data_IF_012361434657
#
_entry.id   IF_012361434657
#
_cell.length_a   1.000
_cell.length_b   1.000
_cell.length_c   1.000
_cell.angle_alpha   90.00
_cell.angle_beta   90.00
_cell.angle_gamma   90.00
#
_symmetry.space_group_name_H-M   'P 1'
#
loop_
_entity.id
_entity.type
_entity.pdbx_description
1 polymer ?
#
# COMPACT_ATOMS: atom_id res chain seq x y z
N UNK A 1 12.09 28.68 -8.06
CA UNK A 1 10.38 27.89 -7.95
C UNK A 1 11.17 26.64 -7.41
N UNK A 2 12.22 25.93 -7.79
CA UNK A 2 13.15 25.28 -6.95
C UNK A 2 13.59 25.17 -5.81
N UNK A 3 14.10 26.63 -5.09
CA UNK A 3 14.37 26.75 -4.14
C UNK A 3 13.62 27.17 -3.31
N UNK A 4 12.40 27.84 -3.76
CA UNK A 4 11.32 27.77 -2.34
C UNK A 4 10.86 26.09 -2.00
N UNK A 5 10.01 25.31 -2.99
CA UNK A 5 10.14 24.29 -3.02
C UNK A 5 10.85 23.43 -2.34
N UNK A 6 12.45 23.70 -2.29
CA UNK A 6 13.22 22.70 -1.31
C UNK A 6 13.04 22.82 0.00
N UNK A 7 12.66 24.60 0.47
CA UNK A 7 12.51 25.26 1.75
C UNK A 7 11.43 24.65 2.63
N UNK A 8 10.60 24.44 1.69
CA UNK A 8 9.26 23.96 2.01
C UNK A 8 9.23 22.25 2.44
N UNK A 9 9.79 22.01 1.48
CA UNK A 9 10.22 20.19 1.89
C UNK A 9 11.36 19.89 3.05
N UNK A 10 12.07 20.88 3.21
CA UNK A 10 12.80 20.58 4.32
C UNK A 10 11.71 21.24 5.52
N UNK A 11 10.76 22.29 5.69
CA UNK A 11 10.47 22.43 6.78
C UNK A 11 9.38 21.71 7.46
N UNK A 12 8.51 20.90 5.94
CA UNK A 12 7.47 19.59 6.38
C UNK A 12 8.37 18.74 6.88
N UNK A 13 9.58 17.98 6.33
CA UNK A 13 10.58 17.19 7.22
C UNK A 13 10.84 17.25 8.37
N UNK A 14 10.98 18.33 9.13
CA UNK A 14 11.53 19.20 10.43
C UNK A 14 9.85 18.67 11.48
N UNK A 15 9.02 19.25 10.83
CA UNK A 15 7.66 19.29 11.45
C UNK A 15 7.24 17.29 11.24
N UNK A 16 7.86 16.48 10.53
CA UNK A 16 6.72 15.16 10.63
C UNK A 16 8.04 14.59 11.23
N UNK A 17 9.42 15.05 11.57
CA UNK A 17 10.27 14.21 12.66
C UNK A 17 9.87 14.77 14.00
N UNK A 18 9.56 16.18 14.28
CA UNK A 18 8.74 16.39 15.37
C UNK A 18 7.55 16.51 16.07
N UNK A 19 6.84 15.71 14.98
CA UNK A 19 5.55 15.05 15.46
C UNK A 19 5.58 13.64 15.39
N UNK A 20 6.40 13.23 14.74
CA UNK A 20 6.84 11.30 14.83
C UNK A 20 7.32 11.40 16.16
N UNK A 21 8.02 11.80 16.89
CA UNK A 21 8.39 11.67 18.31
C UNK A 21 7.39 11.76 19.43
N UNK A 22 6.35 12.90 19.30
CA UNK A 22 5.06 12.74 19.81
C UNK A 22 4.21 11.74 19.57
N UNK A 23 4.22 11.16 18.52
CA UNK A 23 3.45 10.41 18.21
C UNK A 23 3.85 8.46 18.69
N UNK A 24 5.35 8.42 18.62
CA UNK A 24 6.01 7.53 19.44
C UNK A 24 5.42 7.46 20.90
N UNK A 25 4.86 8.86 21.51
CA UNK A 25 4.69 8.64 22.78
C UNK A 25 2.45 8.47 22.83
N UNK A 26 2.02 8.18 21.93
CA UNK A 26 0.64 7.84 21.86
C UNK A 26 -0.64 9.69 21.90
N UNK A 27 0.73 10.67 21.71
CA UNK A 27 -0.37 11.95 21.93
C UNK A 27 -1.33 11.75 21.23
N UNK A 28 -2.34 12.53 21.81
CA UNK A 28 -3.60 12.49 21.00
C UNK A 28 -3.56 13.41 20.16
N UNK A 29 -4.25 12.51 18.54
CA UNK A 29 -4.41 13.64 17.59
C UNK A 29 -2.61 13.93 16.28
N UNK A 30 -2.00 13.26 16.75
CA UNK A 30 -0.38 13.24 16.45
C UNK A 30 -0.10 12.52 15.58
N UNK A 31 -1.13 11.40 15.78
CA UNK A 31 -1.28 9.81 14.10
C UNK A 31 -1.53 11.08 13.37
N UNK A 32 -3.09 11.78 13.12
CA UNK A 32 -3.65 12.37 12.17
C UNK A 32 -2.81 13.72 11.53
N UNK A 33 -2.06 13.99 12.37
CA UNK A 33 -0.99 15.32 12.14
C UNK A 33 0.64 14.66 10.88
N UNK A 34 0.76 13.53 11.65
CA UNK A 34 1.63 12.96 11.27
C UNK A 34 1.09 12.33 9.87
N UNK A 35 -0.12 12.07 9.34
CA UNK A 35 -0.41 11.27 8.18
C UNK A 35 -0.56 12.55 6.95
N UNK A 36 -1.16 14.09 7.92
CA UNK A 36 -1.24 15.19 6.92
C UNK A 36 0.23 15.64 6.12
N UNK A 37 1.20 15.66 7.31
CA UNK A 37 2.59 15.58 7.17
C UNK A 37 3.43 14.72 6.00
N UNK A 38 3.41 13.60 6.09
CA UNK A 38 3.66 12.83 5.51
C UNK A 38 2.90 13.00 3.29
N UNK A 39 1.60 13.54 3.42
CA UNK A 39 1.51 13.65 2.51
C UNK A 39 2.01 14.65 1.86
N UNK A 40 1.95 15.54 2.32
CA UNK A 40 2.36 17.36 2.14
C UNK A 40 3.11 17.18 1.83
N UNK A 41 4.77 16.41 2.44
CA UNK A 41 6.21 16.52 2.01
C UNK A 41 6.29 15.65 0.86
N UNK A 42 5.46 14.48 0.32
CA UNK A 42 5.68 13.74 -0.66
C UNK A 42 4.99 14.61 -1.96
N UNK A 43 3.95 15.33 -1.98
CA UNK A 43 3.58 15.95 -2.41
C UNK A 43 4.28 17.25 -2.62
N UNK A 44 5.07 17.42 -2.26
CA UNK A 44 6.37 18.74 -1.94
C UNK A 44 7.80 18.28 -2.55
N UNK A 45 7.94 16.72 -2.82
CA UNK A 45 8.97 16.10 -3.14
C UNK A 45 9.05 15.57 -4.69
N UNK A 46 8.00 15.14 -4.91
CA UNK A 46 7.31 14.45 -6.32
C UNK A 46 7.51 15.36 -7.14
N UNK A 47 8.30 15.24 -8.33
CA UNK A 47 8.04 15.83 -9.76
C UNK A 47 6.75 15.36 -10.38
N UNK A 48 6.30 16.59 -10.97
CA UNK A 48 4.81 16.60 -12.10
C UNK A 48 4.49 15.13 -12.74
N UNK A 49 5.64 14.93 -13.00
CA UNK A 49 5.60 13.49 -14.15
C UNK A 49 5.69 11.85 -13.64
N UNK A 50 5.95 12.23 -12.24
CA UNK A 50 6.08 11.14 -11.07
C UNK A 50 4.33 11.33 -10.46
N UNK A 51 3.97 12.63 -10.20
CA UNK A 51 2.68 12.58 -9.91
C UNK A 51 1.54 12.02 -10.72
N UNK A 52 1.57 12.61 -11.98
CA UNK A 52 0.85 11.53 -13.23
C UNK A 52 1.19 10.21 -13.21
N UNK A 53 2.02 9.73 -13.13
CA UNK A 53 2.50 8.50 -13.18
C UNK A 53 1.61 7.60 -12.03
N UNK A 54 1.60 8.40 -10.86
CA UNK A 54 1.46 7.77 -9.35
C UNK A 54 -0.72 7.80 -9.29
N UNK A 55 -0.96 8.72 -9.99
CA UNK A 55 -2.44 9.04 -10.15
C UNK A 55 -2.99 8.40 -11.20
N UNK A 56 -2.39 8.10 -12.22
CA UNK A 56 -2.80 7.62 -13.76
C UNK A 56 -2.41 6.03 -14.12
N UNK A 57 -1.89 5.46 -13.18
CA UNK A 57 -1.35 4.02 -12.87
C UNK A 57 -0.78 3.41 -11.96
N UNK A 58 -0.33 3.87 -10.95
CA UNK A 58 0.27 3.14 -9.92
C UNK A 58 -0.80 3.02 -8.60
N UNK A 59 -1.90 3.84 -8.30
CA UNK A 59 -2.80 4.18 -7.31
C UNK A 59 -4.00 3.01 -8.05
N UNK A 60 -4.64 3.13 -9.50
CA UNK A 60 -5.29 2.40 -10.11
C UNK A 60 -4.99 0.94 -10.01
N UNK A 61 -3.55 0.58 -10.31
CA UNK A 61 -3.39 -0.73 -10.61
C UNK A 61 -3.71 -1.44 -9.01
N UNK A 62 -2.83 -0.45 -7.79
CA UNK A 62 -2.90 -0.96 -6.76
C UNK A 62 -4.03 -1.40 -6.41
N UNK A 63 -5.33 -0.52 -6.72
CA UNK A 63 -6.56 -0.74 -6.03
C UNK A 63 -7.12 -2.31 -6.77
N UNK A 64 -6.60 -2.33 -7.81
CA UNK A 64 -7.15 -3.48 -8.70
C UNK A 64 -6.52 -4.79 -8.33
N UNK A 65 -5.42 -4.45 -8.51
CA UNK A 65 -4.64 -5.78 -7.63
C UNK A 65 -4.50 -5.92 -6.09
N UNK A 66 -5.24 -5.15 -5.22
CA UNK A 66 -5.79 -5.30 -3.88
C UNK A 66 -6.80 -6.42 -3.82
N UNK A 67 -7.64 -6.08 -4.63
CA UNK A 67 -9.10 -6.60 -5.50
C UNK A 67 -8.85 -8.03 -5.65
N UNK A 68 -8.26 -8.31 -6.87
CA UNK A 68 -7.80 -9.62 -7.35
C UNK A 68 -6.67 -10.56 -6.40
N UNK A 69 -5.38 -9.72 -5.89
CA UNK A 69 -5.19 -10.46 -4.35
C UNK A 69 -6.37 -10.90 -3.42
N UNK A 70 -6.89 -10.19 -3.53
CA UNK A 70 -7.99 -10.98 -2.12
C UNK A 70 -9.30 -12.18 -2.72
N UNK A 71 -9.19 -11.91 -3.72
CA UNK A 71 -10.26 -12.77 -4.80
C UNK A 71 -9.26 -14.06 -5.00
N UNK A 72 -7.84 -14.30 -5.25
CA UNK A 72 -7.13 -15.39 -4.96
C UNK A 72 -6.68 -15.49 -3.99
N UNK A 73 -7.15 -15.20 -2.57
CA UNK A 73 -6.89 -15.56 -1.00
C UNK A 73 -5.23 -15.22 -0.75
N UNK A 74 -4.88 -14.39 -1.78
CA UNK A 74 -2.84 -14.28 -1.43
C UNK A 74 -2.63 -14.36 -0.06
N UNK A 75 -3.89 -12.85 0.55
CA UNK A 75 -3.37 -12.35 2.13
C UNK A 75 -3.98 -13.36 3.08
N UNK A 76 -4.63 -14.26 2.63
CA UNK A 76 -4.50 -14.93 3.95
C UNK A 76 -3.84 -16.16 3.97
N UNK A 77 -3.38 -16.60 2.60
CA UNK A 77 -1.52 -17.54 2.40
C UNK A 77 -0.46 -16.89 2.89
N UNK A 78 -0.24 -15.14 2.92
CA UNK A 78 0.78 -14.83 3.39
C UNK A 78 0.46 -14.55 4.89
N UNK A 79 -0.99 -14.31 5.14
CA UNK A 79 -0.77 -14.06 6.77
C UNK A 79 -0.79 -15.89 8.05
N UNK A 80 -1.03 -17.00 6.69
CA UNK A 80 -1.15 -18.78 7.46
C UNK A 80 0.44 -18.34 7.48
N UNK A 81 1.79 -17.92 6.89
CA UNK A 81 3.10 -17.69 6.77
C UNK A 81 3.79 -16.68 7.44
N UNK A 82 3.28 -15.90 8.26
CA UNK A 82 3.63 -14.18 8.10
C UNK A 82 5.44 -15.03 8.55
N UNK A 83 5.22 -15.97 9.35
CA UNK A 83 7.18 -15.86 10.24
C UNK A 83 8.04 -16.20 9.12
N UNK A 84 8.18 -17.15 7.99
CA UNK A 84 8.62 -17.23 7.02
C UNK A 84 8.40 -16.70 5.85
N UNK A 85 7.24 -16.25 5.33
CA UNK A 85 6.89 -15.50 4.15
C UNK A 85 6.56 -16.44 3.28
N UNK A 86 6.10 -16.30 2.04
CA UNK A 86 6.12 -17.23 0.76
C UNK A 86 6.56 -16.83 -0.73
N UNK A 87 7.03 -17.61 -1.44
CA UNK A 87 7.33 -17.34 -3.27
C UNK A 87 6.46 -17.03 -3.58
N UNK A 88 6.47 -16.34 -5.27
CA UNK A 88 5.81 -16.01 -5.47
C UNK A 88 5.30 -17.40 -6.35
N UNK A 89 6.24 -18.45 -6.95
CA UNK A 89 5.77 -19.66 -7.16
C UNK A 89 4.95 -20.20 -6.20
N UNK A 90 5.05 -20.65 -4.54
CA UNK A 90 4.07 -21.57 -3.62
C UNK A 90 2.79 -20.61 -4.24
N UNK A 91 2.83 -19.27 -3.75
CA UNK A 91 1.19 -18.40 -3.77
C UNK A 91 1.09 -18.77 -4.99
N UNK A 92 1.41 -18.90 -6.32
CA UNK A 92 0.62 -19.16 -7.33
C UNK A 92 -0.36 -20.66 -7.75
N UNK A 93 0.84 -21.32 -7.02
CA UNK A 93 0.51 -22.83 -6.65
C UNK A 93 -0.79 -23.14 -5.62
N UNK A 94 -0.65 -22.30 -4.58
CA UNK A 94 -1.83 -22.37 -3.70
C UNK A 94 -3.32 -22.04 -3.97
N UNK A 95 -2.85 -20.37 -4.71
CA UNK A 95 -4.19 -19.91 -5.25
C UNK A 95 -4.29 -20.32 -6.48
N UNK A 96 -3.92 -21.42 -7.88
CA UNK A 96 -4.18 -22.07 -8.66
C UNK A 96 -3.98 -20.91 -9.84
N UNK A 97 -3.05 -19.96 -9.28
CA UNK A 97 -3.18 -18.41 -10.00
C UNK A 97 -2.19 -18.82 -11.02
N UNK A 98 -2.06 -18.22 -12.22
CA UNK A 98 -0.82 -17.86 -13.34
C UNK A 98 0.01 -17.43 -12.72
N UNK A 99 1.87 -18.17 -12.38
CA UNK A 99 2.72 -17.81 -11.28
C UNK A 99 3.34 -16.37 -11.91
N UNK A 100 3.19 -16.09 -13.56
CA UNK A 100 3.45 -14.67 -14.14
C UNK A 100 3.07 -13.52 -13.54
N UNK A 101 1.56 -13.71 -13.54
CA UNK A 101 0.44 -12.85 -13.23
C UNK A 101 1.05 -12.42 -11.64
N UNK A 102 0.76 -13.47 -10.60
CA UNK A 102 1.25 -13.14 -9.40
C UNK A 102 2.54 -12.90 -9.15
N UNK A 103 3.45 -13.28 -9.73
CA UNK A 103 4.90 -12.71 -9.34
C UNK A 103 4.76 -10.54 -9.67
N UNK A 104 3.52 -10.89 -10.94
CA UNK A 104 3.54 -9.33 -10.86
C UNK A 104 2.57 -8.55 -10.35
N UNK A 105 1.58 -9.10 -10.09
CA UNK A 105 0.66 -8.62 -8.93
C UNK A 105 1.84 -8.26 -7.30
N UNK A 106 2.75 -9.14 -7.41
CA UNK A 106 3.05 -9.46 -5.99
C UNK A 106 4.05 -8.32 -5.52
N UNK A 107 4.78 -8.49 -6.85
CA UNK A 107 6.52 -6.87 -6.84
C UNK A 107 5.28 -5.88 -6.87
N UNK A 108 4.59 -5.28 -7.59
CA UNK A 108 4.01 -4.05 -7.64
C UNK A 108 2.96 -3.66 -6.25
N UNK A 109 2.47 -4.51 -5.66
CA UNK A 109 2.39 -4.19 -4.27
C UNK A 109 3.30 -3.85 -3.36
N UNK A 110 4.46 -4.76 -3.18
CA UNK A 110 5.64 -4.41 -2.35
C UNK A 110 5.86 -3.27 -2.84
N UNK A 111 5.95 -2.45 -3.99
CA UNK A 111 5.84 -1.18 -4.41
C UNK A 111 5.33 -0.41 -3.43
N UNK A 112 4.23 -0.53 -3.27
CA UNK A 112 3.04 -0.08 -2.90
C UNK A 112 2.89 0.02 -1.45
N UNK A 113 3.74 -0.68 -0.62
CA UNK A 113 3.86 -0.91 0.81
C UNK A 113 2.56 -1.51 0.73
N UNK A 114 1.49 -2.53 0.34
CA UNK A 114 0.58 -3.49 0.83
C UNK A 114 1.74 -4.69 1.17
N UNK A 115 2.07 -5.22 0.80
CA UNK A 115 2.68 -6.21 0.95
C UNK A 115 4.46 -5.97 1.20
N UNK A 116 5.46 -7.17 2.00
CA UNK A 116 6.51 -6.75 2.35
C UNK A 116 7.61 -7.69 1.60
N UNK A 117 8.76 -7.64 1.11
CA UNK A 117 9.53 -8.14 0.92
C UNK A 117 10.81 -8.77 1.76
N UNK A 118 11.43 -10.36 1.54
CA UNK A 118 12.37 -10.37 2.50
C UNK A 118 13.46 -10.91 1.71
N UNK A 119 13.65 -10.85 0.18
CA UNK A 119 14.24 -11.50 -0.85
C UNK A 119 13.65 -11.18 -2.28
N UNK A 120 14.13 -11.47 -3.54
CA UNK A 120 13.45 -11.76 -4.86
C UNK A 120 12.59 -12.64 -4.57
N UNK A 121 11.44 -12.18 -5.15
CA UNK A 121 10.03 -13.26 -5.18
C UNK A 121 9.61 -13.54 -3.81
N UNK A 122 9.92 -13.46 -2.79
CA UNK A 122 9.65 -13.81 -1.79
C UNK A 122 9.21 -12.61 -0.36
N UNK A 123 7.46 -13.02 -0.66
CA UNK A 123 6.60 -11.74 0.01
C UNK A 123 6.02 -12.57 1.63
N UNK A 124 5.74 -11.35 2.34
CA UNK A 124 5.66 -11.79 3.25
C UNK A 124 4.56 -10.30 3.94
N UNK A 125 3.50 -10.56 4.87
CA UNK A 125 2.61 -10.03 5.11
C UNK A 125 3.21 -8.79 5.69
N UNK A 126 2.13 -7.37 5.61
CA UNK A 126 2.65 -5.99 6.31
C UNK A 126 1.23 -6.56 7.77
N UNK A 127 1.04 -5.48 8.35
CA UNK A 127 -0.08 -5.07 9.02
C UNK A 127 -1.28 -4.76 8.37
N UNK A 128 -0.77 -4.36 6.94
CA UNK A 128 -2.37 -3.75 6.30
C UNK A 128 -2.94 -5.05 5.03
N UNK A 129 -1.86 -5.79 4.91
CA UNK A 129 -2.30 -7.18 3.76
C UNK A 129 -2.57 -7.84 4.96
N UNK A 130 -2.13 -8.28 6.48
CA UNK A 130 -3.06 -8.79 7.74
C UNK A 130 -4.33 -8.51 7.98
N UNK A 131 -4.95 -7.38 7.79
CA UNK A 131 -5.82 -6.87 7.82
C UNK A 131 -7.39 -6.82 6.70
N UNK A 132 -6.35 -7.28 5.25
CA UNK A 132 -7.25 -7.41 4.14
C UNK A 132 -7.81 -8.84 4.14
N UNK A 133 -7.27 -9.86 5.06
CA UNK A 133 -8.02 -11.13 5.09
C UNK A 133 -9.65 -10.97 6.29
N UNK A 134 -9.23 -10.26 7.05
CA UNK A 134 -10.40 -9.46 7.38
C UNK A 134 -11.99 -9.04 6.40
N UNK A 135 -13.15 -9.56 6.78
CA UNK A 135 -14.48 -9.08 5.79
C UNK A 135 -14.48 -7.49 5.73
N UNK A 136 -14.69 -7.03 6.85
CA UNK A 136 -15.13 -5.75 7.37
C UNK A 136 -13.87 -4.89 6.39
N UNK A 137 -12.72 -5.28 5.62
CA UNK A 137 -11.54 -4.69 5.26
C UNK A 137 -11.79 -4.91 3.97
N UNK A 138 -11.54 -6.29 3.52
CA UNK A 138 -11.94 -7.23 2.34
C UNK A 138 -13.21 -6.44 1.47
N UNK A 139 -14.24 -6.27 2.02
CA UNK A 139 -15.15 -6.14 1.37
C UNK A 139 -15.43 -4.99 0.81
N UNK A 140 -14.92 -3.68 2.14
CA UNK A 140 -14.49 -2.27 1.64
C UNK A 140 -14.22 -2.26 0.10
N UNK A 141 -12.73 -2.82 -0.05
CA UNK A 141 -12.35 -2.90 -1.41
C UNK A 141 -13.61 -3.29 -2.30
N UNK A 142 -13.94 -4.59 -2.63
CA UNK A 142 -14.93 -5.01 -3.12
C UNK A 142 -16.05 -4.04 -3.89
N UNK A 143 -16.39 -3.13 -2.88
CA UNK A 143 -17.53 -2.36 -2.77
C UNK A 143 -17.39 -0.97 -3.40
N UNK A 144 -15.86 -0.77 -3.73
CA UNK A 144 -15.55 -0.09 -4.51
C UNK A 144 -15.03 -0.20 -5.92
N UNK A 145 -15.51 -1.24 -6.22
CA UNK A 145 -15.56 -1.77 -7.94
C UNK A 145 -16.54 -2.94 -8.29
N UNK A 146 -18.05 -2.10 -6.98
CA UNK A 146 -19.01 -2.21 -7.88
C UNK A 146 -19.88 -1.68 -8.24
N UNK A 147 -19.84 -1.75 -9.57
CA UNK A 147 -20.50 -0.67 -10.94
C UNK A 147 -21.87 -0.49 -10.29
N UNK A 148 -22.17 0.53 -10.12
CA UNK A 148 -23.48 1.00 -9.72
C UNK A 148 -24.90 0.02 -9.46
N UNK A 149 -24.84 -0.28 -8.14
CA UNK A 149 -26.59 -0.17 -7.69
C UNK A 149 -27.15 1.13 -7.75
N UNK A 150 -27.00 1.29 -9.04
CA UNK A 150 -28.24 2.38 -9.48
C UNK A 150 -28.63 2.66 -10.62
N UNK A 151 -29.46 1.14 -11.00
CA UNK A 151 -30.33 1.44 -11.88
C UNK A 151 -31.62 2.19 -10.98
N UNK A 152 -31.46 3.79 -11.60
CA UNK A 152 -32.64 4.60 -11.28
C UNK A 152 -34.03 3.89 -13.01
#
# INVERSE_FOLDING_TARGET
>A
MTTHRNAQALSLLEDSATTGRSYVQDETGTREKLLSLTKSLSAAVELPSEAIQRMGWAEPARSAEVKIAGDLKLFDKLAEKEDVGLTAAELATESKADPILTSCIMRHLVAMNVVGEKGADHYVATPFSTALTEPKYRDGITYAYIPYLISL
#
